data_IF_238106484767
#
_entry.id   IF_238106484767
#
_cell.length_a   1.000
_cell.length_b   1.000
_cell.length_c   1.000
_cell.angle_alpha   90.00
_cell.angle_beta   90.00
_cell.angle_gamma   90.00
#
_symmetry.space_group_name_H-M   'P 1'
#
loop_
_entity.id
_entity.type
_entity.pdbx_description
1 polymer ?
#
# COMPACT_ATOMS: atom_id res chain seq x y z
N UNK A 1 -2.58 36.24 4.62
CA UNK A 1 -2.13 35.31 3.84
C UNK A 1 -2.86 34.26 4.05
N UNK A 2 -3.13 34.18 2.37
CA UNK A 2 -4.56 32.54 2.39
C UNK A 2 -2.93 31.35 2.28
N UNK A 3 -3.46 30.47 3.07
CA UNK A 3 -2.40 29.07 2.96
C UNK A 3 -3.83 28.27 2.07
N UNK A 4 -3.53 28.66 0.75
CA UNK A 4 -4.03 27.57 -0.20
C UNK A 4 -3.32 26.32 -0.61
N UNK A 5 -3.73 25.23 0.80
CA UNK A 5 -3.44 24.10 0.41
C UNK A 5 -3.80 23.47 -0.47
N UNK A 6 -3.72 23.29 -1.59
CA UNK A 6 -4.09 22.56 -2.65
C UNK A 6 -3.05 21.31 -2.68
N UNK A 7 -3.99 20.28 -2.47
CA UNK A 7 -3.68 18.84 -2.33
C UNK A 7 -3.12 18.87 -4.71
N UNK A 8 -1.53 19.17 -4.56
CA UNK A 8 -1.29 19.53 -6.08
C UNK A 8 -0.91 17.53 -5.59
N UNK A 9 -2.12 16.63 -5.96
CA UNK A 9 -1.33 15.56 -6.58
C UNK A 9 -0.28 15.48 -7.52
N UNK A 10 0.83 15.50 -7.67
CA UNK A 10 2.37 15.78 -8.45
C UNK A 10 1.48 15.01 -10.00
N UNK A 11 1.67 15.88 -10.49
CA UNK A 11 1.16 15.59 -11.87
C UNK A 11 2.05 14.65 -12.42
N UNK A 12 0.43 13.61 -12.99
CA UNK A 12 1.15 11.73 -13.28
C UNK A 12 2.11 12.27 -14.27
N UNK A 13 3.17 11.64 -13.67
CA UNK A 13 4.14 11.51 -14.37
C UNK A 13 4.41 10.66 -15.37
N UNK A 14 3.54 9.50 -15.57
CA UNK A 14 3.60 8.33 -16.57
C UNK A 14 2.69 9.26 -17.70
N UNK A 15 2.79 8.66 -18.70
CA UNK A 15 2.71 9.33 -20.47
C UNK A 15 1.05 9.18 -20.13
N UNK A 16 0.71 9.91 -20.52
CA UNK A 16 -1.40 9.74 -20.38
C UNK A 16 -2.07 8.76 -20.66
N UNK A 17 -1.20 8.03 -21.34
CA UNK A 17 -1.54 6.62 -21.71
C UNK A 17 -1.85 6.20 -20.28
N UNK A 18 -1.43 6.05 -19.13
CA UNK A 18 -1.22 5.50 -17.53
C UNK A 18 -2.48 5.73 -17.24
N UNK A 19 -2.76 7.01 -16.89
CA UNK A 19 -3.62 8.07 -16.43
C UNK A 19 -4.98 7.61 -17.06
N UNK A 20 -5.28 7.31 -18.28
CA UNK A 20 -6.39 6.84 -18.98
C UNK A 20 -6.82 5.07 -18.60
N UNK A 21 -5.28 4.33 -18.51
CA UNK A 21 -6.03 2.97 -18.49
C UNK A 21 -5.70 3.04 -16.45
N UNK A 22 -5.38 3.47 -15.61
CA UNK A 22 -5.87 3.44 -14.15
C UNK A 22 -7.79 4.40 -14.54
N UNK A 23 -8.02 5.19 -14.70
CA UNK A 23 -9.38 5.53 -14.63
C UNK A 23 -10.32 4.62 -15.30
N UNK A 24 -9.71 3.97 -16.57
CA UNK A 24 -10.73 2.56 -16.73
C UNK A 24 -10.66 1.79 -15.91
N UNK A 25 -9.65 1.52 -15.47
CA UNK A 25 -9.28 0.20 -14.27
C UNK A 25 -10.33 0.11 -12.94
N UNK A 26 -10.53 1.79 -12.47
CA UNK A 26 -10.83 1.85 -11.14
C UNK A 26 -12.59 1.87 -11.50
N UNK A 27 -12.39 2.86 -13.01
CA UNK A 27 -13.76 2.74 -12.84
C UNK A 27 -14.58 0.83 -13.30
N UNK A 28 -13.75 0.45 -13.99
CA UNK A 28 -14.48 -1.59 -13.95
C UNK A 28 -14.07 -1.92 -12.35
N UNK A 29 -13.80 -1.67 -11.66
CA UNK A 29 -13.58 -2.17 -10.01
C UNK A 29 -14.28 -1.88 -9.45
N UNK A 30 -14.77 -0.41 -9.28
CA UNK A 30 -15.52 0.72 -8.15
C UNK A 30 -17.03 0.63 -8.78
N UNK A 31 -17.42 0.39 -10.11
CA UNK A 31 -18.68 0.27 -10.52
C UNK A 31 -19.32 -1.54 -10.50
N UNK A 32 -18.73 -2.09 -11.03
CA UNK A 32 -18.53 -3.35 -11.40
C UNK A 32 -18.84 -4.22 -10.01
N UNK A 33 -20.02 -4.11 -9.36
CA UNK A 33 -20.30 -5.13 -8.18
C UNK A 33 -20.52 -6.85 -8.14
N UNK A 34 -20.07 -7.34 -9.66
CA UNK A 34 -19.52 -8.40 -10.24
C UNK A 34 -18.56 -8.73 -10.00
N UNK A 35 -17.82 -8.00 -9.73
CA UNK A 35 -16.10 -8.48 -9.68
C UNK A 35 -15.54 -8.81 -8.52
N UNK A 36 -15.11 -9.53 -8.09
CA UNK A 36 -14.88 -10.37 -7.36
C UNK A 36 -13.71 -10.93 -6.42
N UNK A 37 -12.40 -10.16 -5.43
CA UNK A 37 -11.35 -10.66 -5.03
C UNK A 37 -11.31 -12.10 -4.12
N UNK A 38 -12.06 -12.95 -4.08
CA UNK A 38 -12.48 -14.27 -3.64
C UNK A 38 -12.59 -14.10 -2.63
N UNK A 39 -12.65 -15.30 -1.92
CA UNK A 39 -12.91 -15.52 -0.08
C UNK A 39 -11.36 -14.31 0.46
N UNK A 40 -11.56 -13.22 0.83
CA UNK A 40 -10.70 -12.17 2.16
C UNK A 40 -11.69 -12.39 2.70
N UNK A 41 -10.72 -12.35 4.16
CA UNK A 41 -11.90 -11.90 5.00
C UNK A 41 -11.78 -10.11 5.28
N UNK A 42 -12.32 -9.43 6.41
CA UNK A 42 -12.61 -8.10 6.73
C UNK A 42 -11.42 -7.67 5.93
N UNK A 43 -11.63 -6.60 5.12
CA UNK A 43 -10.61 -6.03 4.54
C UNK A 43 -10.15 -4.25 5.05
N UNK A 44 -9.26 -3.77 5.70
CA UNK A 44 -8.67 -2.58 6.54
C UNK A 44 -8.23 -1.61 5.17
N UNK A 45 -7.78 -1.87 3.81
CA UNK A 45 -7.24 -1.15 3.33
C UNK A 45 -6.50 -1.90 2.23
N UNK A 46 -6.96 -1.62 0.75
CA UNK A 46 -6.40 -1.09 -0.38
C UNK A 46 -5.63 -0.43 -1.06
N UNK A 47 -4.79 -0.76 -1.92
CA UNK A 47 -3.70 0.01 -2.88
C UNK A 47 -3.72 -0.46 -3.76
N UNK A 48 -3.95 0.22 -5.18
CA UNK A 48 -3.73 0.08 -6.79
C UNK A 48 -2.17 0.54 -7.20
N UNK A 49 -1.63 -0.17 -8.01
CA UNK A 49 -0.06 0.29 -8.10
C UNK A 49 -0.20 1.13 -9.48
N UNK A 50 0.24 2.62 -8.86
CA UNK A 50 0.12 3.59 -9.82
C UNK A 50 1.35 3.32 -11.18
N UNK A 51 2.41 2.62 -11.05
CA UNK A 51 3.28 2.16 -12.25
C UNK A 51 2.82 1.58 -13.32
N UNK A 52 2.90 0.29 -12.66
CA UNK A 52 2.21 -0.56 -14.14
C UNK A 52 0.63 -0.84 -14.07
N UNK A 53 -0.28 -0.43 -12.89
CA UNK A 53 -1.30 -0.83 -13.22
C UNK A 53 -2.20 -1.77 -13.41
N UNK A 54 -1.44 -3.13 -12.67
CA UNK A 54 -1.14 -4.38 -12.82
C UNK A 54 -1.92 -5.01 -11.51
N UNK A 55 -1.33 -4.53 -10.04
CA UNK A 55 -1.12 -5.02 -8.80
C UNK A 55 -2.17 -4.25 -8.17
N UNK A 56 -3.17 -5.10 -7.47
CA UNK A 56 -3.67 -4.48 -6.53
C UNK A 56 -3.39 -4.83 -5.14
N UNK A 57 -2.99 -4.60 -3.78
CA UNK A 57 -2.68 -4.77 -2.40
C UNK A 57 -3.90 -4.45 -1.80
N UNK A 58 -4.30 -5.44 -0.73
CA UNK A 58 -5.01 -5.18 -0.06
C UNK A 58 -4.44 -5.86 1.67
N UNK A 59 -4.52 -5.32 2.67
CA UNK A 59 -4.73 -5.36 4.13
C UNK A 59 -6.00 -5.93 4.48
N UNK A 60 -6.03 -7.05 5.30
CA UNK A 60 -7.10 -7.71 6.08
C UNK A 60 -6.76 -7.49 7.70
N UNK A 61 -7.73 -7.45 8.24
CA UNK A 61 -8.23 -6.84 9.61
C UNK A 61 -7.26 -8.16 10.10
N UNK A 62 -6.85 -9.46 10.05
CA UNK A 62 -5.76 -10.51 11.09
C UNK A 62 -4.23 -10.03 10.19
N UNK A 63 -3.62 -8.83 9.86
CA UNK A 63 -2.55 -8.38 9.53
C UNK A 63 -2.18 -9.37 8.13
N UNK A 64 -3.32 -10.45 7.65
CA UNK A 64 -3.00 -11.03 6.32
C UNK A 64 -2.90 -9.88 5.08
N UNK A 65 -2.08 -9.75 4.09
CA UNK A 65 -1.59 -8.89 2.93
C UNK A 65 -1.93 -9.69 2.06
N UNK A 66 -2.75 -9.44 0.95
CA UNK A 66 -2.87 -10.02 -0.28
C UNK A 66 -2.75 -9.47 -1.54
N UNK A 67 -2.03 -10.09 -2.87
CA UNK A 67 -1.91 -9.07 -4.08
C UNK A 67 -2.35 -9.87 -4.53
N UNK A 68 -2.84 -8.85 -5.99
CA UNK A 68 -3.66 -9.45 -7.39
C UNK A 68 -3.21 -8.66 -8.12
N UNK A 69 -3.39 -10.31 -9.36
CA UNK A 69 -2.70 -9.64 -10.47
C UNK A 69 -4.03 -9.40 -11.29
N UNK A 70 -4.21 -7.97 -11.69
CA UNK A 70 -5.42 -7.66 -12.36
C UNK A 70 -5.57 -7.46 -14.04
N UNK A 71 -4.72 -7.68 -14.42
CA UNK A 71 -4.28 -8.76 -15.75
C UNK A 71 -4.88 -10.19 -15.96
N UNK A 72 -4.91 -11.11 -14.98
CA UNK A 72 -5.19 -12.43 -14.75
C UNK A 72 -6.80 -12.63 -14.38
N UNK A 73 -8.02 -12.35 -15.24
CA UNK A 73 -8.81 -12.09 -15.04
C UNK A 73 -9.78 -14.30 -14.83
N UNK A 74 -10.49 -14.54 -14.13
CA UNK A 74 -11.16 -15.49 -13.88
C UNK A 74 -12.29 -15.52 -14.45
N UNK A 75 -13.01 -16.09 -15.00
CA UNK A 75 -14.43 -16.02 -15.30
C UNK A 75 -15.24 -17.19 -14.95
N UNK A 76 -16.01 -17.01 -13.73
CA UNK A 76 -16.84 -18.03 -13.74
C UNK A 76 -18.39 -17.77 -13.42
N UNK A 77 -19.09 -18.32 -14.16
CA UNK A 77 -20.71 -18.02 -14.14
C UNK A 77 -21.05 -16.56 -14.48
N UNK A 78 -20.29 -15.91 -15.24
CA UNK A 78 -20.62 -14.49 -15.51
C UNK A 78 -20.22 -13.47 -14.53
N UNK A 79 -19.34 -13.70 -13.05
CA UNK A 79 -18.69 -13.66 -12.63
C UNK A 79 -17.30 -13.32 -12.85
N UNK A 80 -16.32 -11.96 -12.99
CA UNK A 80 -15.42 -11.78 -13.12
C UNK A 80 -14.45 -11.70 -12.26
N UNK A 81 -13.39 -12.55 -11.87
CA UNK A 81 -12.95 -12.10 -10.46
C UNK A 81 -11.14 -12.26 -10.17
N UNK A 82 -10.64 -11.39 -9.87
CA UNK A 82 -9.01 -11.33 -10.20
C UNK A 82 -8.22 -12.51 -9.62
N UNK A 83 -7.18 -12.55 -10.06
CA UNK A 83 -6.45 -14.02 -9.58
C UNK A 83 -5.23 -13.61 -8.40
N UNK A 84 -5.76 -13.82 -7.17
CA UNK A 84 -4.87 -13.46 -5.63
C UNK A 84 -3.17 -14.26 -6.59
N UNK A 85 -2.34 -13.62 -6.26
CA UNK A 85 -1.08 -14.08 -6.69
C UNK A 85 -0.60 -15.11 -5.05
N UNK A 86 -0.64 -14.26 -4.38
CA UNK A 86 0.06 -14.43 -3.20
C UNK A 86 -0.86 -13.77 -2.25
N UNK A 87 -0.71 -14.73 -0.87
CA UNK A 87 -1.29 -14.16 0.41
C UNK A 87 -0.13 -14.01 1.42
N UNK A 88 0.31 -13.30 2.29
CA UNK A 88 1.18 -13.02 2.86
C UNK A 88 0.35 -13.58 4.21
N UNK A 89 0.35 -14.42 4.79
CA UNK A 89 0.28 -14.66 6.07
C UNK A 89 1.20 -15.47 7.53
N UNK A 90 1.09 -15.03 8.62
CA UNK A 90 1.56 -15.26 9.82
C UNK A 90 2.08 -16.78 9.76
N UNK A 91 3.48 -16.81 9.04
CA UNK A 91 4.29 -17.73 8.65
C UNK A 91 5.19 -18.61 9.79
N UNK A 92 4.71 -18.75 10.52
CA UNK A 92 5.13 -19.66 12.48
C UNK A 92 6.30 -18.14 13.11
N UNK A 93 6.94 -17.01 12.46
CA UNK A 93 7.63 -16.31 12.80
C UNK A 93 6.21 -14.96 13.44
N UNK A 94 6.30 -14.67 14.39
CA UNK A 94 4.87 -13.67 14.87
C UNK A 94 5.84 -12.11 14.16
N UNK A 95 6.97 -11.70 14.26
CA UNK A 95 7.87 -10.55 13.54
C UNK A 95 8.04 -10.77 12.63
N UNK A 96 7.69 -11.66 11.66
CA UNK A 96 7.43 -11.37 10.29
C UNK A 96 6.24 -10.85 9.59
N UNK A 97 5.28 -10.44 10.28
CA UNK A 97 4.04 -9.84 9.49
C UNK A 97 3.27 -9.26 10.60
N UNK A 98 2.37 -8.02 10.35
CA UNK A 98 1.80 -7.84 11.22
C UNK A 98 1.07 -8.47 12.18
N UNK A 99 0.50 -7.91 13.68
CA UNK A 99 0.28 -8.88 14.62
C UNK A 99 -1.56 -8.27 14.79
N UNK A 100 -1.35 -7.28 13.83
CA UNK A 100 -2.59 -6.91 14.01
C UNK A 100 -3.15 -5.95 12.79
N UNK A 101 -3.96 -5.80 13.01
CA UNK A 101 -5.15 -4.98 11.96
C UNK A 101 -3.80 -3.94 11.15
N UNK A 102 -3.95 -3.90 10.08
CA UNK A 102 -3.72 -2.28 9.22
C UNK A 102 -4.49 -1.05 9.46
N UNK A 103 -3.45 0.10 8.86
CA UNK A 103 -4.17 1.13 9.37
C UNK A 103 -3.72 1.78 7.76
N UNK A 104 -3.01 1.42 6.77
CA UNK A 104 -2.34 2.00 5.69
C UNK A 104 -1.52 0.66 5.34
N UNK A 105 -1.63 1.21 3.51
CA UNK A 105 -0.98 0.03 3.06
C UNK A 105 -0.89 0.82 1.76
N UNK A 106 0.19 0.97 0.91
CA UNK A 106 0.46 1.91 0.27
C UNK A 106 1.63 1.68 -0.82
N UNK A 107 1.75 1.66 -2.04
CA UNK A 107 2.78 1.06 -3.31
C UNK A 107 3.91 2.45 -3.19
N UNK A 108 5.05 1.68 -3.60
CA UNK A 108 6.20 2.60 -3.72
C UNK A 108 5.82 3.20 -5.18
N UNK A 109 5.62 4.79 -5.20
CA UNK A 109 5.31 5.33 -6.53
C UNK A 109 5.94 5.65 -7.44
N UNK A 110 7.44 4.86 -7.25
CA UNK A 110 8.48 4.69 -8.60
C UNK A 110 8.25 3.51 -9.35
N UNK A 111 8.50 2.28 -8.20
CA UNK A 111 8.67 0.86 -9.00
C UNK A 111 7.33 0.37 -7.71
N UNK A 112 7.20 -1.08 -8.66
CA UNK A 112 6.48 -2.18 -7.97
C UNK A 112 7.09 -3.13 -7.44
N UNK A 113 8.45 -2.78 -7.02
CA UNK A 113 8.89 -3.28 -6.12
C UNK A 113 8.93 -3.38 -4.97
N UNK A 114 8.38 -2.17 -4.21
CA UNK A 114 8.93 -2.03 -2.85
C UNK A 114 6.60 -1.61 -2.53
N UNK A 115 6.63 -1.46 -1.44
CA UNK A 115 5.17 -1.22 -0.89
C UNK A 115 5.47 -1.21 0.55
N UNK A 116 5.13 -0.12 1.21
CA UNK A 116 5.23 -0.34 2.61
C UNK A 116 3.40 -0.25 3.68
N UNK A 117 3.17 -0.92 4.71
CA UNK A 117 2.29 -1.10 5.71
C UNK A 117 2.27 -0.53 6.71
N UNK A 118 1.42 0.19 7.17
CA UNK A 118 1.12 0.56 9.22
C UNK A 118 0.23 -0.65 9.53
N UNK A 119 0.37 -0.65 10.83
CA UNK A 119 -0.86 -1.48 11.72
C UNK A 119 -0.47 -0.96 13.31
N UNK A 120 -1.94 -1.02 13.89
CA UNK A 120 -2.22 -0.94 15.27
C UNK A 120 -1.08 -1.68 15.78
N UNK A 121 -0.35 -2.67 15.41
CA UNK A 121 1.05 -3.62 16.07
C UNK A 121 2.05 -2.36 16.34
N UNK A 122 2.05 -0.81 15.91
CA UNK A 122 3.29 0.09 16.08
C UNK A 122 4.09 -0.30 15.62
N UNK A 123 4.46 -0.78 13.72
CA UNK A 123 5.09 -1.52 13.49
C UNK A 123 4.55 -0.86 11.78
N UNK A 124 5.83 -0.01 11.38
CA UNK A 124 5.98 0.36 10.04
C UNK A 124 6.71 -1.02 9.37
N UNK A 125 6.18 -1.31 8.21
CA UNK A 125 7.07 -2.59 7.59
C UNK A 125 7.43 -1.69 6.28
N UNK A 126 8.73 -1.66 5.60
CA UNK A 126 8.88 -1.96 3.90
C UNK A 126 9.28 -3.17 3.45
N UNK A 127 8.77 -3.68 2.41
CA UNK A 127 8.16 -5.02 1.68
C UNK A 127 8.72 -4.50 0.57
N UNK A 128 9.69 -6.27 0.55
CA UNK A 128 10.13 -6.32 -1.33
C UNK A 128 9.61 -7.30 -1.83
N UNK A 129 8.39 -6.33 -3.08
CA UNK A 129 7.24 -7.72 -3.86
C UNK A 129 8.13 -8.74 -4.01
N UNK A 130 9.24 -8.45 -4.88
CA UNK A 130 9.79 -9.95 -5.32
C UNK A 130 10.13 -10.71 -4.69
N UNK A 131 10.46 -10.37 -3.01
CA UNK A 131 10.54 -11.73 -2.18
C UNK A 131 9.37 -12.03 -1.49
N UNK A 132 8.48 -11.16 -1.67
CA UNK A 132 7.63 -11.53 -0.24
C UNK A 132 7.54 -11.22 1.02
N UNK A 133 8.94 -10.36 1.22
CA UNK A 133 9.37 -10.45 2.49
C UNK A 133 9.24 -8.87 3.24
N UNK A 134 9.61 -8.41 4.61
CA UNK A 134 9.93 -7.27 5.23
C UNK A 134 11.85 -6.64 4.61
N UNK A 135 11.85 -6.46 3.92
CA UNK A 135 13.16 -5.33 4.21
C UNK A 135 13.34 -4.65 5.08
N UNK A 136 12.36 -4.02 5.56
CA UNK A 136 12.71 -2.96 7.03
C UNK A 136 11.70 -2.92 8.06
N UNK A 137 12.04 -2.75 9.41
CA UNK A 137 11.24 -2.47 10.51
C UNK A 137 11.31 -1.30 11.03
N UNK A 138 10.02 -0.44 11.09
CA UNK A 138 10.44 0.65 12.50
C UNK A 138 9.36 0.30 13.08
N UNK A 139 9.82 0.88 14.37
CA UNK A 139 8.75 0.38 15.60
C UNK A 139 8.43 2.53 16.15
N UNK A 140 6.89 2.07 15.66
CA UNK A 140 6.55 3.63 15.95
C UNK A 140 5.83 3.81 17.43
N UNK A 141 6.90 4.88 18.02
CA UNK A 141 6.84 5.17 19.59
C UNK A 141 5.72 5.97 19.80
N UNK A 142 4.57 6.42 19.26
CA UNK A 142 3.66 7.04 19.41
C UNK A 142 2.63 6.42 20.04
N UNK A 143 1.64 7.49 20.93
CA UNK A 143 0.75 7.22 22.05
C UNK A 143 -0.78 7.08 20.92
N UNK A 144 -0.60 6.99 19.87
CA UNK A 144 -1.61 6.96 19.00
C UNK A 144 -0.93 6.13 17.63
N UNK A 145 -1.02 4.95 17.82
CA UNK A 145 -0.36 4.04 16.64
C UNK A 145 -1.47 4.36 15.07
N UNK A 146 -2.30 5.47 15.32
CA UNK A 146 -3.14 5.75 13.91
C UNK A 146 -2.82 6.12 12.99
N UNK A 147 -1.26 6.49 12.60
CA UNK A 147 -0.74 7.48 11.60
C UNK A 147 -0.86 6.71 10.32
N UNK A 148 -1.49 7.14 9.28
CA UNK A 148 -1.34 7.52 7.96
C UNK A 148 0.04 8.03 7.54
N UNK A 149 1.03 6.90 6.74
CA UNK A 149 1.77 7.29 6.21
C UNK A 149 1.55 7.97 4.22
N UNK A 150 2.82 8.36 4.09
CA UNK A 150 2.67 8.26 2.44
C UNK A 150 4.24 8.21 2.38
N UNK A 151 4.70 7.36 1.19
CA UNK A 151 5.84 6.99 0.55
C UNK A 151 5.70 7.98 -0.30
N UNK A 152 6.55 8.44 -0.74
CA UNK A 152 7.04 9.69 -2.18
C UNK A 152 8.55 8.98 -2.39
N UNK A 153 8.97 9.40 -3.67
CA UNK A 153 10.49 9.10 -4.15
C UNK A 153 11.36 8.26 -3.06
N UNK A 154 11.42 9.33 -2.68
CA UNK A 154 12.71 9.21 -1.49
C UNK A 154 12.41 9.28 0.25
N UNK A 155 10.74 9.45 0.06
CA UNK A 155 10.92 9.95 1.38
C UNK A 155 9.64 9.31 1.75
N UNK A 156 9.19 8.63 3.49
CA UNK A 156 8.26 8.00 3.82
C UNK A 156 7.72 9.15 4.77
N UNK A 157 6.45 10.10 5.02
CA UNK A 157 5.88 10.89 5.58
C UNK A 157 4.87 10.28 6.62
N UNK A 158 4.95 10.50 7.94
CA UNK A 158 3.49 9.94 8.66
C UNK A 158 3.43 11.17 9.78
N UNK A 159 2.48 11.05 10.02
CA UNK A 159 1.88 12.43 11.20
C UNK A 159 2.62 11.94 12.46
N UNK A 160 3.24 13.22 13.47
CA UNK A 160 3.40 12.84 14.66
C UNK A 160 2.31 13.42 15.29
N UNK A 161 2.37 13.03 17.37
CA UNK A 161 0.95 13.70 17.70
C UNK A 161 1.33 15.67 18.16
N UNK A 162 2.40 15.87 17.36
CA UNK A 162 2.53 17.09 17.62
C UNK A 162 2.26 17.93 16.01
N UNK A 163 1.44 18.56 15.50
CA UNK A 163 0.46 19.25 14.48
C UNK A 163 2.00 20.14 13.64
N UNK A 164 2.99 20.69 14.32
CA UNK A 164 3.75 21.35 13.99
C UNK A 164 5.07 20.49 13.90
N UNK A 165 5.13 19.38 14.06
CA UNK A 165 6.69 18.39 14.08
C UNK A 165 6.32 17.49 13.00
N UNK A 166 6.71 17.44 11.71
CA UNK A 166 6.31 15.80 10.88
C UNK A 166 7.89 15.53 10.62
N UNK A 167 7.51 14.16 11.44
CA UNK A 167 9.21 13.68 10.84
C UNK A 167 9.12 13.26 9.77
N UNK A 168 9.83 13.03 8.94
CA UNK A 168 10.10 12.27 7.52
C UNK A 168 11.39 10.83 7.66
N UNK A 169 11.11 10.05 7.15
CA UNK A 169 12.29 8.91 6.81
C UNK A 169 13.05 9.56 4.95
N UNK A 170 13.82 9.75 5.11
CA UNK A 170 14.46 9.69 3.87
C UNK A 170 15.06 8.10 3.45
N UNK A 171 14.43 7.25 2.61
CA UNK A 171 14.73 6.13 1.93
C UNK A 171 15.73 6.60 0.77
N UNK A 172 17.26 6.56 0.80
CA UNK A 172 18.04 6.65 -0.17
C UNK A 172 17.61 5.36 -0.93
N UNK A 173 17.77 5.25 -2.42
CA UNK A 173 18.27 3.92 -2.85
C UNK A 173 18.85 3.22 -2.85
N UNK A 174 20.09 3.37 -2.01
CA UNK A 174 21.18 2.91 -1.38
C UNK A 174 21.12 1.74 -0.31
N UNK A 175 19.91 1.65 0.05
CA UNK A 175 19.26 0.63 0.83
C UNK A 175 19.97 0.67 2.71
N UNK A 176 19.75 2.20 2.74
CA UNK A 176 20.37 2.89 4.13
C UNK A 176 18.72 4.12 4.75
N UNK A 177 18.11 3.82 5.56
CA UNK A 177 17.56 4.79 6.20
C UNK A 177 18.23 5.52 6.93
N UNK A 178 18.39 6.60 6.80
CA UNK A 178 19.26 7.45 7.95
C UNK A 178 17.66 8.96 8.62
N UNK A 179 17.46 8.98 9.82
CA UNK A 179 16.93 9.83 10.27
C UNK A 179 17.49 11.03 10.08
N UNK A 180 16.43 12.17 9.65
CA UNK A 180 16.69 13.45 9.65
C UNK A 180 15.51 14.26 10.45
#
# INVERSE_FOLDING_TARGET
>A
MKHDWRWELGAPRSPLVSKYKVDQLIANIDVNYDTGFGEAGPICDIALDEVEVKYLLSGGFGGELDIYNLEDVLINKEKVRYKRITTIKNQKNPSAIHSSSFICVQWYPVDTGLFITTSVDKCLKIWDTNREQVSYLLYLVLSLSLAICKMDQDTIFFPLDDPNNCKCFHYIHSKRMFFV
#
